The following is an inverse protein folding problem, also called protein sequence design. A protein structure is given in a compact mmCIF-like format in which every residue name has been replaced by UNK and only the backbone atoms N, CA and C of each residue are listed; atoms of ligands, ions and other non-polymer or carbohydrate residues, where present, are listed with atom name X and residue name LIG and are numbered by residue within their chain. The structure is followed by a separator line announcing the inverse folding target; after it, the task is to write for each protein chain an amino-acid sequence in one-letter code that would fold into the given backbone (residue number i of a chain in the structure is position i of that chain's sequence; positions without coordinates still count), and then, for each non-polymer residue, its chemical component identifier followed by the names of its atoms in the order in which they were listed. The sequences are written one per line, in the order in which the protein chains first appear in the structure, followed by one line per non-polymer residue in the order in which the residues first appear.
data_IF_215747645881
#
_entry.id   IF_215747645881
#
_cell.length_a   1.000
_cell.length_b   1.000
_cell.length_c   1.000
_cell.angle_alpha   90.00
_cell.angle_beta   90.00
_cell.angle_gamma   90.00
#
_symmetry.space_group_name_H-M   'P 1'
#
loop_
_entity.id
_entity.type
_entity.pdbx_description
1 polymer ?
#
# COMPACT_ATOMS: atom_id res chain seq x y z
N UNK A 1 -15.11 -12.16 -11.39
CA UNK A 1 -15.68 -10.92 -11.65
C UNK A 1 -15.10 -9.58 -11.48
N UNK A 2 -15.68 -8.30 -12.11
CA UNK A 2 -15.08 -7.19 -11.93
C UNK A 2 -14.95 -6.57 -10.85
N UNK A 3 -13.72 -6.04 -10.24
CA UNK A 3 -13.70 -5.66 -8.89
C UNK A 3 -14.30 -3.88 -8.28
N UNK A 4 -15.15 -3.44 -9.27
CA UNK A 4 -16.12 -2.77 -8.98
C UNK A 4 -17.69 -2.78 -8.33
N UNK A 5 -17.71 -1.85 -7.42
CA UNK A 5 -19.16 -2.10 -6.26
C UNK A 5 -19.50 -0.45 -6.45
N UNK A 6 -20.79 -0.63 -6.58
CA UNK A 6 -21.66 0.68 -6.53
C UNK A 6 -21.81 1.24 -5.24
N UNK A 7 -21.35 2.48 -5.15
CA UNK A 7 -21.84 3.30 -3.94
C UNK A 7 -22.71 4.45 -4.02
N UNK A 8 -23.58 4.56 -3.29
CA UNK A 8 -24.34 5.26 -3.22
C UNK A 8 -24.24 7.10 -2.93
N UNK A 9 -23.88 7.88 -3.74
CA UNK A 9 -23.30 9.32 -3.55
C UNK A 9 -21.96 9.82 -4.72
N UNK A 10 -21.25 8.07 -4.69
CA UNK A 10 -19.65 8.24 -5.40
C UNK A 10 -20.11 8.05 -6.53
N UNK A 11 -21.08 6.71 -6.99
CA UNK A 11 -20.89 5.70 -8.36
C UNK A 11 -20.27 4.85 -8.00
N UNK A 12 -19.34 3.98 -9.23
CA UNK A 12 -18.68 2.75 -9.57
C UNK A 12 -17.34 3.16 -8.52
N UNK A 13 -17.47 2.09 -7.88
CA UNK A 13 -15.38 2.27 -6.86
C UNK A 13 -14.95 1.35 -7.37
N UNK A 14 -13.20 1.07 -7.64
CA UNK A 14 -12.93 0.01 -6.99
C UNK A 14 -11.90 -0.68 -5.83
N UNK A 15 -12.30 -1.74 -5.63
CA UNK A 15 -11.61 -2.81 -4.18
C UNK A 15 -10.42 -3.34 -5.00
N UNK A 16 -8.82 -2.36 -4.83
CA UNK A 16 -7.59 -3.41 -4.95
C UNK A 16 -7.59 -5.27 -4.37
N UNK A 17 -6.77 -5.68 -5.51
CA UNK A 17 -7.16 -7.36 -5.28
C UNK A 17 -6.63 -7.84 -3.76
N UNK A 18 -5.70 -7.62 -3.19
CA UNK A 18 -5.32 -7.82 -2.25
C UNK A 18 -6.44 -7.56 -0.51
N UNK A 19 -7.59 -6.59 -0.78
CA UNK A 19 -8.41 -6.23 0.44
C UNK A 19 -9.61 -7.03 -0.55
N UNK A 20 -9.83 -7.69 -1.41
CA UNK A 20 -11.09 -7.97 -1.70
C UNK A 20 -11.64 -9.43 -0.83
N UNK A 21 -10.64 -9.70 -0.24
CA UNK A 21 -11.28 -10.71 1.36
C UNK A 21 -12.50 -9.96 1.82
N UNK A 22 -11.48 -8.54 2.08
CA UNK A 22 -12.68 -7.49 3.19
C UNK A 22 -14.42 -7.56 2.29
N UNK A 23 -14.14 -7.34 1.98
CA UNK A 23 -14.81 -6.64 0.59
C UNK A 23 -15.56 -7.41 -1.05
N UNK A 24 -16.00 -8.92 0.21
CA UNK A 24 -17.04 -9.58 -1.35
C UNK A 24 -18.10 -9.29 -1.86
N UNK A 25 -18.35 -9.73 -2.93
CA UNK A 25 -18.92 -9.57 -4.51
C UNK A 25 -20.54 -9.05 -3.44
N UNK A 26 -20.91 -9.28 -2.80
CA UNK A 26 -22.48 -8.97 -2.53
C UNK A 26 -22.23 -7.96 -0.92
N UNK A 27 -21.34 -7.50 -0.91
CA UNK A 27 -21.19 -6.70 0.50
C UNK A 27 -21.76 -5.46 -0.11
N UNK A 28 -22.69 -5.11 1.25
CA UNK A 28 -23.03 -3.68 1.02
C UNK A 28 -21.84 -2.43 1.82
N UNK A 29 -21.36 -1.93 0.31
CA UNK A 29 -20.67 -0.85 0.67
C UNK A 29 -21.01 0.75 0.91
N UNK A 30 -21.00 1.30 2.18
CA UNK A 30 -21.73 2.90 2.29
C UNK A 30 -20.61 3.89 2.59
N UNK A 31 -20.89 4.89 1.79
CA UNK A 31 -19.60 6.23 1.95
C UNK A 31 -20.57 6.90 3.55
N UNK A 32 -19.76 7.35 4.32
CA UNK A 32 -19.69 7.74 5.52
C UNK A 32 -19.25 9.05 5.59
N UNK A 33 -19.07 10.09 5.50
CA UNK A 33 -19.03 11.79 5.90
C UNK A 33 -18.61 12.39 7.11
N UNK A 34 -18.38 13.91 7.71
CA UNK A 34 -18.31 14.54 8.48
C UNK A 34 -19.40 13.94 9.58
N UNK A 35 -20.80 14.30 9.00
CA UNK A 35 -22.26 14.16 9.95
C UNK A 35 -22.26 12.11 10.50
N UNK A 36 -21.74 11.80 9.85
CA UNK A 36 -21.60 10.07 10.07
C UNK A 36 -20.18 9.88 11.16
N UNK A 37 -19.60 10.55 10.51
CA UNK A 37 -18.26 10.55 11.72
C UNK A 37 -18.41 10.90 13.10
N UNK A 38 -19.24 11.98 13.33
CA UNK A 38 -19.43 12.28 14.69
C UNK A 38 -20.30 11.67 15.36
N UNK A 39 -20.93 10.05 14.60
CA UNK A 39 -21.92 9.13 15.11
C UNK A 39 -21.08 8.03 15.04
N UNK A 40 -20.09 7.30 15.28
CA UNK A 40 -19.02 6.17 15.20
C UNK A 40 -20.09 5.29 15.42
N UNK A 41 -21.35 5.27 16.43
CA UNK A 41 -21.90 4.05 16.25
C UNK A 41 -22.96 3.79 15.21
N UNK A 42 -23.06 4.41 14.44
CA UNK A 42 -23.36 4.30 12.92
C UNK A 42 -23.10 3.07 12.29
N UNK A 43 -21.77 3.58 12.02
CA UNK A 43 -20.22 2.93 11.30
C UNK A 43 -20.45 1.71 12.09
N UNK A 44 -20.25 1.07 13.56
CA UNK A 44 -19.70 0.35 13.94
C UNK A 44 -20.88 -0.16 13.73
N UNK A 45 -22.15 -0.11 13.44
CA UNK A 45 -23.84 -1.28 13.55
C UNK A 45 -23.48 -1.70 11.93
N UNK A 46 -23.50 -0.63 10.78
CA UNK A 46 -23.10 -1.47 9.57
C UNK A 46 -22.13 -2.75 9.72
N UNK A 47 -20.88 -2.21 10.32
CA UNK A 47 -19.79 -3.31 10.23
C UNK A 47 -20.21 -4.61 10.43
N UNK A 48 -20.86 -4.34 11.95
CA UNK A 48 -21.53 -5.07 12.96
C UNK A 48 -22.53 -6.43 11.94
N UNK A 49 -23.30 -5.32 10.62
CA UNK A 49 -23.79 -6.18 10.02
C UNK A 49 -23.18 -6.99 9.13
N UNK A 50 -22.09 -6.98 8.27
CA UNK A 50 -21.47 -7.50 7.52
C UNK A 50 -20.44 -6.63 6.55
N UNK A 51 -21.56 -4.90 6.23
CA UNK A 51 -20.87 -3.85 5.43
C UNK A 51 -19.57 -3.46 5.61
N UNK A 52 -19.22 -2.67 4.68
CA UNK A 52 -18.02 -2.53 4.60
C UNK A 52 -18.21 -0.82 4.51
N UNK A 53 -17.15 0.00 5.44
CA UNK A 53 -17.59 1.44 5.03
C UNK A 53 -16.76 2.39 4.61
N UNK A 54 -17.03 3.39 3.74
CA UNK A 54 -16.28 3.82 2.93
C UNK A 54 -16.40 5.23 3.70
N UNK A 55 -15.26 5.61 4.02
CA UNK A 55 -14.92 7.47 4.46
C UNK A 55 -14.39 8.29 3.82
N UNK A 56 -14.76 9.40 3.99
CA UNK A 56 -14.27 10.72 3.34
C UNK A 56 -14.82 11.72 4.14
N UNK A 57 -13.81 12.54 5.03
CA UNK A 57 -14.04 13.88 5.81
C UNK A 57 -12.68 14.53 6.64
N UNK A 58 -13.06 14.88 7.51
CA UNK A 58 -11.69 14.87 8.82
C UNK A 58 -10.88 14.10 9.15
N UNK A 59 -10.07 13.77 9.30
CA UNK A 59 -8.76 13.04 9.91
C UNK A 59 -8.91 12.69 10.99
N UNK A 60 -8.89 13.89 12.50
CA UNK A 60 -9.55 13.46 13.38
C UNK A 60 -10.89 12.81 13.97
N UNK A 61 -11.44 12.84 12.96
CA UNK A 61 -13.13 12.33 13.03
C UNK A 61 -12.86 10.94 12.84
N UNK A 62 -12.22 11.02 11.58
CA UNK A 62 -11.67 9.44 11.08
C UNK A 62 -11.03 8.33 12.09
N UNK A 63 -10.04 9.62 12.66
CA UNK A 63 -9.21 8.70 13.68
C UNK A 63 -9.63 8.42 14.88
N UNK A 64 -11.08 9.32 15.49
CA UNK A 64 -12.10 9.05 16.39
C UNK A 64 -12.55 7.62 16.00
N UNK A 65 -13.26 7.54 15.06
CA UNK A 65 -13.75 6.45 14.94
C UNK A 65 -13.30 5.15 14.57
N UNK A 66 -11.81 5.04 13.92
CA UNK A 66 -11.00 3.72 14.49
C UNK A 66 -10.74 3.58 15.47
N UNK A 67 -10.49 4.43 16.32
CA UNK A 67 -9.96 4.46 18.20
C UNK A 67 -11.54 3.51 18.59
N UNK A 68 -12.83 4.38 17.91
CA UNK A 68 -13.98 3.67 18.61
C UNK A 68 -14.31 2.08 17.93
N UNK A 69 -14.38 1.96 17.10
CA UNK A 69 -14.01 0.35 16.37
C UNK A 69 -13.24 -0.48 17.15
N UNK A 70 -12.17 0.15 17.19
CA UNK A 70 -10.87 -0.66 18.16
C UNK A 70 -11.03 -1.40 19.37
N UNK A 71 -11.58 -0.35 19.93
CA UNK A 71 -12.12 -0.34 21.61
C UNK A 71 -13.01 -2.03 21.49
N UNK A 72 -14.22 -1.46 20.58
CA UNK A 72 -15.36 -3.01 20.41
C UNK A 72 -15.16 -3.90 19.68
N UNK A 73 -13.66 -3.79 19.02
CA UNK A 73 -13.90 -4.77 17.87
C UNK A 73 -14.06 -6.47 18.18
N UNK A 74 -13.93 -6.64 19.29
CA UNK A 74 -14.73 -8.07 20.16
C UNK A 74 -16.07 -8.32 19.77
N UNK A 75 -16.81 -7.17 20.03
CA UNK A 75 -18.28 -7.03 19.55
C UNK A 75 -18.71 -7.49 17.41
N UNK A 76 -17.24 -7.34 17.27
CA UNK A 76 -17.34 -7.47 15.87
C UNK A 76 -16.94 -8.84 15.09
N UNK A 77 -16.14 -9.45 16.35
CA UNK A 77 -15.71 -11.00 16.09
C UNK A 77 -16.68 -11.49 16.55
N UNK A 78 -17.71 -12.04 15.18
CA UNK A 78 -18.29 -13.11 15.85
C UNK A 78 -17.66 -14.38 16.29
N UNK A 79 -18.36 -15.28 17.05
CA UNK A 79 -17.82 -16.11 18.05
C UNK A 79 -17.77 -17.35 17.47
N UNK A 80 -16.71 -17.54 16.58
CA UNK A 80 -16.76 -18.79 15.43
C UNK A 80 -17.31 -19.93 16.38
N UNK A 81 -18.80 -19.87 15.46
CA UNK A 81 -19.73 -21.15 15.78
C UNK A 81 -18.87 -22.60 16.04
N UNK A 82 -18.73 -22.85 17.17
CA UNK A 82 -18.38 -24.40 17.53
C UNK A 82 -18.53 -25.55 16.55
N UNK A 83 -17.50 -26.04 15.34
CA UNK A 83 -17.93 -27.08 14.55
C UNK A 83 -18.37 -28.20 15.59
N UNK A 84 -19.48 -28.48 15.25
CA UNK A 84 -20.37 -29.17 16.14
C UNK A 84 -19.54 -30.71 16.42
N UNK A 85 -19.86 -30.89 18.30
CA UNK A 85 -18.94 -32.07 19.09
C UNK A 85 -19.88 -33.15 17.93
N UNK A 86 -19.00 -33.88 17.18
CA UNK A 86 -19.38 -35.22 16.94
C UNK A 86 -17.43 -36.02 16.83
N UNK A 87 -17.77 -36.68 18.04
CA UNK A 87 -16.79 -37.56 18.68
C UNK A 87 -16.64 -38.57 17.44
N UNK A 88 -14.96 -39.01 17.57
CA UNK A 88 -14.76 -40.02 16.23
C UNK A 88 -14.19 -40.59 15.62
N UNK A 89 -12.69 -39.51 15.31
CA UNK A 89 -11.91 -41.00 14.81
C UNK A 89 -10.52 -40.25 14.86
N UNK A 90 -9.44 -41.19 15.07
CA UNK A 90 -7.98 -40.91 15.31
C UNK A 90 -7.54 -40.31 13.93
N UNK A 91 -6.99 -39.31 13.88
CA UNK A 91 -6.01 -39.57 12.52
C UNK A 91 -5.18 -38.15 13.16
N UNK A 92 -3.88 -37.99 13.14
CA UNK A 92 -2.60 -37.25 12.95
C UNK A 92 -3.07 -35.91 13.16
N UNK A 93 -2.04 -35.53 14.77
CA UNK A 93 -1.36 -34.24 14.12
C UNK A 93 -1.09 -33.59 13.13
N UNK A 94 -1.75 -32.56 12.48
CA UNK A 94 -1.39 -32.02 11.47
C UNK A 94 -1.90 -30.29 12.58
N UNK A 95 -0.93 -29.29 12.64
CA UNK A 95 -1.41 -27.80 13.33
C UNK A 95 -2.27 -27.22 12.30
N UNK A 96 -4.07 -27.38 12.52
CA UNK A 96 -4.58 -26.89 11.89
C UNK A 96 -4.15 -25.07 11.99
N UNK A 97 -3.97 -24.56 10.40
CA UNK A 97 -3.82 -22.81 10.43
C UNK A 97 -4.84 -22.65 11.10
N UNK A 98 -4.78 -21.65 11.89
CA UNK A 98 -5.39 -21.39 12.74
C UNK A 98 -6.02 -20.19 11.66
N UNK A 99 -7.51 -19.82 11.18
CA UNK A 99 -7.90 -19.00 10.24
C UNK A 99 -7.32 -17.68 11.02
N UNK A 100 -6.49 -16.78 10.90
CA UNK A 100 -6.56 -15.78 11.28
C UNK A 100 -7.47 -14.43 11.10
N UNK A 101 -8.27 -14.21 12.57
CA UNK A 101 -9.94 -13.33 12.36
C UNK A 101 -9.56 -12.33 11.88
N UNK A 102 -9.96 -12.08 10.45
CA UNK A 102 -9.35 -10.86 10.06
C UNK A 102 -10.15 -9.67 10.79
N UNK A 103 -8.64 -8.26 11.27
CA UNK A 103 -9.19 -7.22 11.90
C UNK A 103 -10.46 -6.90 11.29
N UNK A 104 -11.49 -6.33 12.11
CA UNK A 104 -12.86 -5.52 11.77
C UNK A 104 -12.43 -4.25 10.95
N UNK A 105 -11.30 -3.58 11.46
CA UNK A 105 -10.90 -2.53 11.22
C UNK A 105 -10.21 -2.70 9.57
N UNK A 106 -9.97 -3.39 9.13
CA UNK A 106 -9.63 -3.55 7.24
C UNK A 106 -11.45 -3.12 6.93
N UNK A 107 -13.10 -3.31 7.51
CA UNK A 107 -13.61 -2.66 6.73
C UNK A 107 -13.88 -1.42 7.05
N UNK A 108 -13.14 -0.71 7.45
CA UNK A 108 -12.78 0.66 7.17
C UNK A 108 -11.87 1.39 6.21
N UNK A 109 -12.66 1.28 5.20
CA UNK A 109 -11.82 2.08 4.00
C UNK A 109 -11.65 3.53 3.70
N UNK A 110 -10.97 4.05 3.57
CA UNK A 110 -10.75 5.51 3.24
C UNK A 110 -11.24 5.47 1.51
N UNK A 111 -11.95 6.67 1.29
CA UNK A 111 -12.15 6.87 -0.45
C UNK A 111 -11.34 7.39 -0.74
N UNK A 112 -10.52 6.51 -2.04
CA UNK A 112 -9.64 7.58 -2.82
C UNK A 112 -10.20 7.85 -3.92
N UNK A 113 -9.84 9.24 -4.54
CA UNK A 113 -10.12 9.73 -5.94
C UNK A 113 -9.64 8.89 -7.37
N UNK A 114 -10.11 8.55 -8.31
CA UNK A 114 -9.36 8.23 -9.47
C UNK A 114 -8.09 8.29 -9.55
N UNK A 115 -7.61 9.60 -9.53
CA UNK A 115 -5.88 10.09 -9.51
C UNK A 115 -5.33 9.89 -8.39
N UNK A 116 -5.83 9.00 -7.41
CA UNK A 116 -5.12 8.69 -5.76
C UNK A 116 -4.63 9.51 -5.08
N UNK A 117 -5.52 10.51 -5.11
CA UNK A 117 -6.01 11.80 -4.09
C UNK A 117 -6.95 11.38 -2.82
N UNK A 118 -6.65 11.34 -1.97
CA UNK A 118 -7.42 10.78 -0.43
C UNK A 118 -8.60 11.28 -0.23
N UNK A 119 -9.82 11.38 0.21
CA UNK A 119 -10.83 12.07 0.59
C UNK A 119 -10.87 12.36 1.95
N UNK A 120 -9.50 12.50 2.69
CA UNK A 120 -9.36 13.00 3.95
C UNK A 120 -8.78 14.46 4.31
N UNK A 121 -9.17 15.43 5.51
CA UNK A 121 -9.15 16.44 5.59
C UNK A 121 -7.83 16.54 7.18
N UNK A 122 -6.99 17.12 6.86
CA UNK A 122 -6.11 17.68 5.72
C UNK A 122 -6.02 17.08 4.47
N UNK A 123 -5.51 17.66 3.53
CA UNK A 123 -5.32 16.55 2.31
C UNK A 123 -3.59 15.96 2.36
N UNK A 124 -3.59 14.83 2.18
CA UNK A 124 -2.33 14.16 2.05
C UNK A 124 -1.74 13.77 0.90
N UNK A 125 -1.07 14.26 0.47
CA UNK A 125 0.08 13.63 -0.70
C UNK A 125 0.36 13.03 -0.65
N UNK A 126 -0.11 11.43 -1.43
CA UNK A 126 0.53 10.40 -1.26
C UNK A 126 0.57 9.71 -2.97
N UNK A 127 1.59 10.36 -3.82
CA UNK A 127 1.93 9.92 -5.01
C UNK A 127 1.63 8.82 -5.32
N UNK A 128 1.26 7.70 -6.74
CA UNK A 128 1.46 6.56 -6.71
C UNK A 128 0.66 5.43 -5.89
N UNK A 129 -0.28 6.24 -5.34
CA UNK A 129 -0.83 5.04 -4.04
C UNK A 129 -1.88 4.25 -4.31
N UNK A 130 -2.25 3.81 -6.11
CA UNK A 130 -2.72 2.32 -6.37
C UNK A 130 -1.68 1.65 -6.91
N UNK A 131 -0.09 1.72 -7.14
CA UNK A 131 0.97 1.25 -7.12
C UNK A 131 1.38 0.89 -5.48
N UNK A 132 1.13 1.48 -5.22
CA UNK A 132 1.92 1.19 -3.20
C UNK A 132 0.95 0.30 -2.69
N UNK A 133 -0.47 0.13 -3.26
CA UNK A 133 -1.23 -1.17 -2.59
C UNK A 133 -1.19 -2.16 -3.83
N UNK A 134 -0.16 -2.18 -4.41
CA UNK A 134 0.24 -3.59 -5.31
C UNK A 134 -0.16 -3.89 -6.63
N UNK A 135 -1.63 -2.44 -7.03
CA UNK A 135 -1.71 -2.61 -8.25
C UNK A 135 -1.01 -2.13 -9.69
N UNK A 136 -0.97 -2.39 -10.54
CA UNK A 136 -0.77 -1.79 -11.67
C UNK A 136 -1.20 -0.56 -12.08
N UNK A 137 -0.62 0.69 -12.62
CA UNK A 137 -0.94 1.97 -12.96
C UNK A 137 -2.50 1.61 -14.29
N UNK A 138 -3.73 2.48 -13.65
CA UNK A 138 -4.73 2.37 -14.22
C UNK A 138 -5.94 1.30 -14.05
N UNK A 139 -5.17 0.42 -13.08
CA UNK A 139 -6.03 -0.90 -13.07
C UNK A 139 -7.74 -0.54 -12.28
N UNK A 140 -7.83 0.99 -11.33
CA UNK A 140 -9.01 0.93 -11.05
C UNK A 140 -9.49 2.21 -12.32
N UNK A 141 -9.30 1.99 -13.59
CA UNK A 141 -9.86 1.98 -14.70
C UNK A 141 -10.77 3.93 -14.75
N UNK A 142 -9.84 4.82 -13.74
CA UNK A 142 -10.46 6.14 -13.84
C UNK A 142 -11.65 6.22 -12.79
N UNK A 143 -11.50 4.90 -11.94
CA UNK A 143 -13.02 5.20 -10.73
C UNK A 143 -12.22 5.55 -9.77
N UNK A 144 -13.17 6.04 -8.80
CA UNK A 144 -12.65 5.95 -7.10
C UNK A 144 -12.31 4.53 -6.96
N UNK A 145 -11.21 4.89 -5.82
CA UNK A 145 -10.77 3.33 -4.88
C UNK A 145 -10.97 3.51 -3.58
N UNK A 146 -10.73 2.15 -2.99
CA UNK A 146 -11.11 2.18 -1.19
C UNK A 146 -9.97 1.61 -0.98
N UNK A 147 -9.24 1.88 0.03
CA UNK A 147 -8.17 1.56 1.17
C UNK A 147 -8.17 1.45 2.24
N UNK A 148 -8.14 0.06 2.65
CA UNK A 148 -8.32 0.06 4.59
C UNK A 148 -7.30 1.05 5.14
N UNK A 149 -7.79 1.52 6.07
CA UNK A 149 -7.54 2.42 7.01
C UNK A 149 -6.03 1.77 7.59
N UNK A 150 -6.07 0.60 7.94
CA UNK A 150 -4.45 0.25 8.37
C UNK A 150 -3.43 -0.34 7.50
N UNK A 151 -4.24 -0.45 5.94
CA UNK A 151 -3.08 -0.43 4.96
C UNK A 151 -2.58 0.88 4.49
N UNK A 152 -3.25 1.88 4.61
CA UNK A 152 -3.21 3.38 4.48
C UNK A 152 -2.21 3.90 5.36
N UNK A 153 -2.36 3.76 6.44
CA UNK A 153 -1.05 3.64 8.08
C UNK A 153 0.30 3.16 7.68
N UNK A 154 0.13 1.98 7.05
CA UNK A 154 1.11 1.22 7.30
C UNK A 154 2.38 1.64 6.04
N UNK A 155 1.47 1.77 4.63
CA UNK A 155 1.77 3.19 3.48
C UNK A 155 2.70 4.30 3.87
N UNK A 156 2.03 5.02 4.92
CA UNK A 156 1.99 6.59 5.44
C UNK A 156 3.62 5.87 6.53
N UNK A 157 3.62 5.39 7.39
CA UNK A 157 4.37 4.80 8.18
C UNK A 157 6.05 4.32 7.66
N UNK A 158 5.22 3.73 6.82
CA UNK A 158 6.52 3.06 5.83
C UNK A 158 7.48 4.19 5.03
N UNK A 159 6.76 5.16 4.50
CA UNK A 159 7.38 6.48 3.52
C UNK A 159 7.62 7.23 4.72
N UNK A 160 7.66 7.55 6.04
CA UNK A 160 7.99 8.36 6.79
C UNK A 160 9.42 7.60 7.04
N UNK A 161 10.16 6.37 7.07
CA UNK A 161 11.18 5.83 8.09
C UNK A 161 12.13 5.88 6.63
N UNK A 162 13.50 6.96 7.07
CA UNK A 162 14.31 6.93 6.41
C UNK A 162 15.25 5.95 6.17
N UNK A 163 15.65 5.57 5.37
CA UNK A 163 16.96 4.32 4.74
C UNK A 163 17.83 5.69 4.64
N UNK A 164 19.12 5.43 5.59
CA UNK A 164 20.30 5.98 5.66
C UNK A 164 21.61 5.16 4.87
N UNK A 165 22.23 5.37 3.64
CA UNK A 165 23.22 5.07 3.14
C UNK A 165 24.51 6.21 2.95
N UNK A 166 25.42 5.59 3.39
CA UNK A 166 27.04 6.28 3.01
C UNK A 166 27.54 6.54 1.48
N UNK A 167 26.26 5.88 0.56
CA UNK A 167 26.70 5.64 -1.27
C UNK A 167 25.97 6.82 -1.43
N UNK A 168 25.05 7.44 -0.84
CA UNK A 168 24.19 8.76 -1.11
C UNK A 168 23.94 9.89 -0.66
N UNK A 169 23.86 11.03 -0.70
CA UNK A 169 23.64 12.45 -0.41
C UNK A 169 22.59 12.45 0.87
N UNK A 170 21.43 11.59 0.48
CA UNK A 170 20.26 11.77 1.45
C UNK A 170 19.67 10.35 1.67
N UNK A 171 18.69 10.48 2.57
CA UNK A 171 18.23 9.03 2.57
C UNK A 171 16.72 8.21 1.94
N UNK A 172 17.18 7.12 1.28
CA UNK A 172 16.06 6.65 0.79
C UNK A 172 14.19 6.37 1.31
N UNK A 173 13.68 6.01 1.02
CA UNK A 173 12.28 5.74 1.34
C UNK A 173 11.81 4.41 0.93
N UNK A 174 11.44 3.11 1.99
CA UNK A 174 10.53 2.09 1.30
C UNK A 174 9.73 1.53 1.39
N UNK A 175 9.04 1.80 0.88
CA UNK A 175 7.44 0.60 1.72
C UNK A 175 7.72 -0.63 2.18
N UNK A 176 6.18 -1.10 2.52
CA UNK A 176 6.22 -2.40 3.12
C UNK A 176 6.76 -3.46 2.41
N UNK A 177 6.43 -3.76 1.22
CA UNK A 177 6.96 -4.54 0.28
C UNK A 177 8.54 -5.14 -0.21
N UNK A 178 8.79 -4.16 -0.35
CA UNK A 178 10.05 -3.65 -1.24
C UNK A 178 10.95 -3.81 0.06
N UNK A 179 12.01 -4.71 -0.84
CA UNK A 179 13.43 -5.01 0.12
C UNK A 179 14.26 -3.89 0.82
N UNK A 180 14.32 -3.29 1.52
CA UNK A 180 15.60 -2.09 1.96
C UNK A 180 16.67 -2.68 1.16
N UNK A 181 17.72 -1.60 1.33
CA UNK A 181 18.85 -1.79 0.68
C UNK A 181 19.79 -2.53 1.81
N UNK A 182 19.76 -3.86 1.95
CA UNK A 182 20.22 -4.49 3.27
C UNK A 182 21.84 -4.67 3.05
N UNK A 183 22.18 -4.75 1.72
CA UNK A 183 24.05 -5.01 1.71
C UNK A 183 24.75 -3.73 1.84
N UNK A 184 25.36 -3.34 2.04
CA UNK A 184 26.50 -2.31 1.80
C UNK A 184 27.59 -3.07 0.52
N UNK A 185 27.61 -4.21 1.13
CA UNK A 185 28.73 -4.82 0.13
C UNK A 185 28.41 -4.61 -1.04
N UNK A 186 27.25 -4.51 -1.51
CA UNK A 186 26.60 -4.74 -2.88
C UNK A 186 26.29 -3.79 -3.26
N UNK A 187 26.09 -2.82 -2.78
CA UNK A 187 25.91 -0.94 -2.99
C UNK A 187 27.54 -0.57 -3.35
N UNK A 188 28.01 -1.12 -2.59
CA UNK A 188 29.88 -0.21 -2.73
C UNK A 188 30.48 -1.12 -4.31
N UNK A 189 29.98 -2.98 -4.58
CA UNK A 189 30.50 -3.33 -5.49
C UNK A 189 30.04 -2.65 -6.83
N UNK A 190 29.07 -2.46 -6.61
CA UNK A 190 28.05 -1.33 -7.79
C UNK A 190 28.67 -0.36 -8.08
N UNK A 191 29.07 0.75 -6.80
CA UNK A 191 29.56 1.85 -7.08
C UNK A 191 31.41 1.67 -7.59
N UNK A 192 31.77 0.86 -7.50
CA UNK A 192 33.19 0.32 -7.87
C UNK A 192 33.33 0.28 -9.15
N UNK A 193 32.55 -0.89 -9.68
CA UNK A 193 31.75 -0.58 -11.16
C UNK A 193 31.48 0.09 -11.92
N UNK A 194 30.94 1.10 -11.65
CA UNK A 194 30.31 2.03 -11.72
C UNK A 194 31.62 3.13 -12.42
N UNK A 195 32.50 3.27 -11.39
CA UNK A 195 33.97 4.13 -11.49
C UNK A 195 34.30 3.34 -12.83
N UNK A 196 34.69 2.19 -12.24
CA UNK A 196 35.48 1.53 -13.45
C UNK A 196 35.38 1.66 -14.90
N UNK A 197 33.74 1.56 -15.16
CA UNK A 197 33.62 1.60 -16.15
C UNK A 197 33.35 3.52 -16.78
N UNK A 198 33.22 4.10 -16.25
CA UNK A 198 32.39 5.62 -16.43
C UNK A 198 33.56 5.84 -17.61
N UNK A 199 34.56 6.07 -17.57
CA UNK A 199 35.23 6.53 -18.83
C UNK A 199 35.25 5.76 -19.90
N UNK A 200 35.24 4.49 -20.10
CA UNK A 200 34.84 3.78 -21.54
C UNK A 200 33.21 3.46 -22.02
N UNK A 201 32.28 4.55 -21.13
CA UNK A 201 31.02 4.26 -21.39
C UNK A 201 31.34 5.49 -22.66
N UNK A 202 29.81 5.33 -23.78
CA UNK A 202 29.90 6.05 -24.73
C UNK A 202 29.10 7.21 -23.77
N UNK A 203 28.83 8.56 -24.67
CA UNK A 203 27.74 9.11 -24.25
C UNK A 203 26.37 9.01 -24.40
N UNK A 204 25.45 9.48 -23.55
CA UNK A 204 23.76 8.74 -23.38
C UNK A 204 24.15 7.20 -23.41
N UNK A 205 24.84 6.57 -22.46
CA UNK A 205 24.80 5.31 -22.48
C UNK A 205 23.88 4.79 -21.41
N UNK A 206 22.87 4.13 -22.10
CA UNK A 206 21.64 3.12 -21.56
C UNK A 206 21.99 2.21 -20.34
N UNK A 207 21.52 2.28 -19.02
CA UNK A 207 21.62 1.73 -17.97
C UNK A 207 20.54 1.15 -17.81
N UNK A 208 20.11 -0.03 -17.67
CA UNK A 208 18.67 -1.22 -17.57
C UNK A 208 18.94 -1.50 -16.11
N UNK A 209 18.04 -1.09 -15.39
CA UNK A 209 17.93 -1.82 -13.93
C UNK A 209 16.96 -2.49 -13.80
N UNK A 210 17.23 -4.04 -13.50
CA UNK A 210 16.11 -4.76 -13.44
C UNK A 210 15.96 -5.51 -11.59
N UNK A 211 14.35 -5.80 -11.60
CA UNK A 211 14.34 -5.28 -10.22
C UNK A 211 14.80 -4.00 -9.41
N UNK A 212 14.66 -3.09 -9.60
CA UNK A 212 14.64 -1.57 -9.36
C UNK A 212 14.71 -1.55 -7.66
N UNK A 213 13.48 -2.13 -6.83
CA UNK A 213 12.88 -2.18 -5.67
C UNK A 213 13.21 -0.58 -5.30
N UNK A 214 14.19 -0.41 -4.28
CA UNK A 214 14.10 0.94 -4.08
C UNK A 214 14.54 2.08 -4.65
N UNK A 215 15.10 1.61 -6.13
CA UNK A 215 15.90 3.08 -6.87
C UNK A 215 17.24 2.84 -6.61
N UNK A 216 17.70 2.90 -5.36
CA UNK A 216 19.08 2.67 -4.95
C UNK A 216 20.51 2.60 -6.25
N UNK A 217 20.04 1.76 -7.31
CA UNK A 217 21.41 1.20 -8.30
C UNK A 217 21.03 2.22 -9.45
N UNK A 218 19.55 2.54 -9.29
CA UNK A 218 18.82 3.54 -10.92
C UNK A 218 20.04 5.56 -10.04
N UNK A 219 19.39 5.27 -8.73
CA UNK A 219 20.25 6.92 -8.75
C UNK A 219 21.68 6.54 -8.24
N UNK A 220 22.03 5.74 -8.04
CA UNK A 220 23.54 5.53 -8.15
C UNK A 220 24.39 5.64 -9.41
N UNK A 221 23.64 4.64 -10.25
CA UNK A 221 24.04 4.99 -11.95
C UNK A 221 23.54 6.43 -12.70
N UNK A 222 23.02 7.28 -12.21
CA UNK A 222 21.94 8.32 -12.44
C UNK A 222 23.51 9.76 -11.93
N UNK A 223 23.92 9.43 -11.03
CA UNK A 223 25.20 10.33 -9.90
C UNK A 223 26.30 9.65 -10.85
N UNK A 224 27.06 8.68 -10.77
CA UNK A 224 28.25 8.35 -10.83
C UNK A 224 28.49 8.26 -12.81
N UNK A 225 27.47 8.52 -13.10
CA UNK A 225 27.65 8.20 -14.79
C UNK A 225 27.03 9.68 -14.94
N UNK A 226 27.02 10.88 -14.10
CA UNK A 226 26.48 11.65 -14.76
C UNK A 226 26.90 12.62 -16.04
N UNK A 227 28.28 12.65 -15.75
CA UNK A 227 29.15 13.07 -16.81
C UNK A 227 29.28 12.41 -18.69
N UNK A 228 28.28 11.27 -17.84
CA UNK A 228 28.32 10.60 -19.70
C UNK A 228 26.54 10.67 -20.23
N UNK A 229 25.70 11.32 -19.29
CA UNK A 229 23.92 11.67 -19.93
C UNK A 229 23.19 10.72 -19.52
N UNK A 230 23.53 9.50 -18.57
CA UNK A 230 23.29 8.21 -18.52
C UNK A 230 21.79 8.29 -19.29
N UNK A 231 21.03 7.50 -20.06
CA UNK A 231 19.65 7.16 -19.67
C UNK A 231 19.25 5.80 -18.92
N UNK A 232 19.18 6.45 -17.75
CA UNK A 232 18.56 4.99 -16.58
C UNK A 232 16.57 4.46 -16.93
N UNK A 233 16.96 3.21 -17.28
CA UNK A 233 15.90 2.21 -17.13
C UNK A 233 15.27 1.89 -16.14
N UNK A 234 14.41 2.12 -15.59
CA UNK A 234 14.14 0.75 -14.18
C UNK A 234 13.17 0.20 -14.46
N UNK A 235 13.08 -1.36 -14.10
CA UNK A 235 11.71 -2.26 -14.38
C UNK A 235 12.00 -2.90 -12.80
N UNK A 236 10.36 -3.12 -12.24
CA UNK A 236 10.44 -4.42 -11.44
C UNK A 236 9.10 -5.06 -11.50
N UNK A 237 9.02 -6.11 -11.43
CA UNK A 237 7.91 -6.98 -11.10
C UNK A 237 6.75 -6.58 -10.44
N UNK A 238 7.25 -6.03 -9.22
CA UNK A 238 6.08 -5.23 -8.39
C UNK A 238 6.41 -3.85 -8.77
N UNK A 239 4.15 -3.84 -8.67
CA UNK A 239 4.30 -2.57 -8.83
C UNK A 239 4.79 -1.52 -7.53
N UNK A 240 4.58 -2.08 -6.26
CA UNK A 240 5.24 -1.24 -5.44
C UNK A 240 6.16 -0.74 -5.58
N UNK A 241 7.23 -1.24 -6.12
CA UNK A 241 8.68 -1.30 -5.73
C UNK A 241 8.80 -0.17 -7.22
N UNK A 242 8.29 -0.34 -8.52
CA UNK A 242 7.95 1.00 -9.34
C UNK A 242 7.61 2.07 -8.69
N UNK A 243 6.60 2.07 -8.43
CA UNK A 243 6.15 3.20 -6.77
C UNK A 243 7.78 3.90 -6.00
N UNK A 244 7.82 3.32 -5.53
CA UNK A 244 8.83 3.16 -4.20
C UNK A 244 10.31 4.09 -5.46
N UNK A 245 10.70 3.26 -5.64
CA UNK A 245 11.74 3.78 -6.87
C UNK A 245 11.25 5.41 -7.67
N UNK A 246 10.20 5.19 -8.18
CA UNK A 246 9.54 6.51 -8.37
C UNK A 246 9.59 8.31 -7.52
N UNK A 247 9.12 7.60 -6.17
CA UNK A 247 9.25 8.69 -5.30
C UNK A 247 10.67 8.84 -4.38
N UNK A 248 11.97 8.04 -4.51
CA UNK A 248 12.95 7.75 -4.14
C UNK A 248 13.34 8.98 -5.34
N UNK A 249 13.27 8.66 -6.75
CA UNK A 249 13.71 9.87 -8.03
C UNK A 249 13.47 11.17 -7.51
N UNK A 250 12.65 11.41 -7.46
CA UNK A 250 11.79 12.72 -7.23
C UNK A 250 12.42 13.40 -5.97
N UNK A 251 13.25 12.98 -4.93
CA UNK A 251 13.74 13.49 -3.33
C UNK A 251 14.98 13.24 -3.96
N UNK A 252 15.14 12.69 -4.90
CA UNK A 252 17.07 13.02 -5.56
C UNK A 252 16.68 13.95 -6.63
N UNK A 253 15.79 14.45 -6.94
CA UNK A 253 15.46 15.18 -8.14
C UNK A 253 16.18 14.62 -9.49
N UNK A 254 15.99 13.79 -10.19
CA UNK A 254 16.25 12.81 -11.08
C UNK A 254 14.62 12.50 -11.65
#
# INVERSE_FOLDING_TARGET
MLPFYEVGGVGQVFVPSQFRDFAPEDVRIKLFTNQDLERPNRIFSHIKRGGVAALSGDSDLISNTVEFINRKKDELVKPSLNQGRKRDFKSSDRPRAEKKQSSPLLKLMILVNASGLLQVEPASDLPYLLELVGENPEANQDCPFLIPVPALKKIQDSLQQPYETDALEKSLVVSENVLPPQSKETIHLFQQGFWCVKDSLPMEATVLDLGCGSGILSILAAHRLAGRKPKVLASDILPEAVATTKINLYRFNL
#
